data_IF_540400995737
#
_entry.id   IF_540400995737
#
_cell.length_a   1.000
_cell.length_b   1.000
_cell.length_c   1.000
_cell.angle_alpha   90.00
_cell.angle_beta   90.00
_cell.angle_gamma   90.00
#
_symmetry.space_group_name_H-M   'P 1'
#
loop_
_entity.id
_entity.type
_entity.pdbx_description
1 polymer ?
#
# COMPACT_ATOMS: atom_id res chain seq x y z
N UNK A 1 -51.28 -22.36 10.32
CA UNK A 1 -50.17 -22.34 11.71
C UNK A 1 -49.60 -23.65 11.00
N UNK A 2 -48.51 -23.30 10.84
CA UNK A 2 -46.97 -24.44 10.42
C UNK A 2 -46.39 -24.50 11.36
N UNK A 3 -45.95 -25.42 12.69
CA UNK A 3 -45.19 -25.35 13.21
C UNK A 3 -43.74 -24.82 13.09
N UNK A 4 -42.78 -23.60 13.19
CA UNK A 4 -41.56 -23.82 13.01
C UNK A 4 -41.10 -25.31 13.47
N UNK A 5 -40.30 -25.79 12.55
CA UNK A 5 -39.23 -26.76 13.04
C UNK A 5 -38.01 -26.13 12.96
N UNK A 6 -37.45 -26.12 14.20
CA UNK A 6 -36.03 -25.56 14.38
C UNK A 6 -34.59 -26.84 14.99
N UNK A 7 -33.53 -26.80 13.84
CA UNK A 7 -32.92 -27.51 13.76
C UNK A 7 -31.42 -26.84 14.09
N UNK A 8 -31.02 -26.91 15.16
CA UNK A 8 -29.79 -26.97 15.75
C UNK A 8 -28.25 -27.89 14.87
N UNK A 9 -27.33 -27.18 14.40
CA UNK A 9 -26.65 -28.06 13.94
C UNK A 9 -25.44 -27.27 14.51
N UNK A 10 -24.92 -27.45 15.82
CA UNK A 10 -23.87 -26.73 16.47
C UNK A 10 -23.90 -25.21 16.88
N UNK A 11 -22.81 -24.28 16.56
CA UNK A 11 -23.40 -23.03 16.55
C UNK A 11 -24.26 -21.87 16.03
N UNK A 12 -24.47 -22.98 14.69
CA UNK A 12 -26.11 -22.47 14.02
C UNK A 12 -26.99 -22.60 13.94
N UNK A 13 -28.06 -21.65 14.04
CA UNK A 13 -29.64 -22.02 13.95
C UNK A 13 -29.64 -22.16 12.40
N UNK A 14 -30.49 -22.91 11.65
CA UNK A 14 -31.20 -22.99 10.68
C UNK A 14 -32.87 -22.80 10.55
N UNK A 15 -32.81 -21.72 10.31
CA UNK A 15 -34.74 -21.85 10.11
C UNK A 15 -35.39 -21.61 8.57
N UNK A 16 -35.19 -22.87 8.19
CA UNK A 16 -36.58 -23.85 6.99
C UNK A 16 -37.25 -22.30 6.97
N UNK A 17 -37.41 -21.90 5.80
CA UNK A 17 -39.10 -20.87 5.38
C UNK A 17 -39.42 -19.82 5.40
N UNK A 18 -38.18 -18.91 5.61
CA UNK A 18 -38.50 -17.32 6.12
C UNK A 18 -37.45 -16.80 4.36
N UNK A 19 -38.81 -16.21 3.84
CA UNK A 19 -38.39 -15.71 2.75
C UNK A 19 -37.73 -14.45 3.03
N UNK A 20 -36.90 -14.18 1.68
CA UNK A 20 -35.92 -12.81 1.56
C UNK A 20 -36.13 -11.14 2.69
N UNK A 21 -37.29 -10.82 2.27
CA UNK A 21 -38.08 -9.77 2.81
C UNK A 21 -38.15 -9.90 4.14
N UNK A 22 -38.16 -11.10 4.65
CA UNK A 22 -38.81 -11.35 5.72
C UNK A 22 -37.62 -11.08 6.75
N UNK A 23 -36.27 -11.92 6.38
CA UNK A 23 -35.11 -11.96 6.75
C UNK A 23 -34.79 -10.40 7.00
N UNK A 24 -35.18 -9.30 5.87
CA UNK A 24 -34.61 -8.05 6.19
C UNK A 24 -35.37 -7.18 7.10
N UNK A 25 -36.69 -7.61 7.09
CA UNK A 25 -37.40 -6.92 8.31
C UNK A 25 -36.60 -7.56 9.72
N UNK A 26 -36.88 -8.71 9.67
CA UNK A 26 -36.38 -8.86 10.92
C UNK A 26 -34.91 -8.51 11.29
N UNK A 27 -34.20 -8.29 10.71
CA UNK A 27 -32.81 -7.56 10.86
C UNK A 27 -33.00 -5.96 11.41
N UNK A 28 -33.81 -5.89 10.40
CA UNK A 28 -33.91 -4.27 11.21
C UNK A 28 -34.07 -3.96 11.88
N UNK A 29 -35.45 -4.87 12.95
CA UNK A 29 -36.12 -4.69 14.32
C UNK A 29 -34.92 -5.27 15.10
N UNK A 30 -34.10 -5.75 14.87
CA UNK A 30 -32.80 -6.34 15.59
C UNK A 30 -31.70 -5.59 15.72
N UNK A 31 -31.07 -4.53 14.43
CA UNK A 31 -30.33 -3.81 13.93
C UNK A 31 -30.46 -2.72 15.40
N UNK A 32 -31.11 -2.35 16.20
CA UNK A 32 -31.66 -1.10 16.93
C UNK A 32 -30.93 -1.88 18.18
N UNK A 33 -30.55 -2.78 18.33
CA UNK A 33 -30.45 -3.75 19.74
C UNK A 33 -29.44 -4.03 20.36
N UNK A 34 -28.33 -4.35 19.00
CA UNK A 34 -27.17 -5.15 19.39
C UNK A 34 -26.36 -4.34 18.24
N UNK A 35 -25.59 -3.38 18.02
CA UNK A 35 -24.38 -3.02 17.16
C UNK A 35 -23.97 -4.20 16.42
N UNK A 36 -23.79 -4.85 16.00
CA UNK A 36 -23.00 -5.68 15.08
C UNK A 36 -23.35 -5.81 13.38
N UNK A 37 -22.08 -5.72 12.85
CA UNK A 37 -21.32 -6.43 11.37
C UNK A 37 -22.56 -7.45 10.41
N UNK A 38 -22.19 -6.41 10.06
CA UNK A 38 -23.08 -6.67 8.53
C UNK A 38 -22.43 -7.93 7.55
N UNK A 39 -23.07 -8.95 7.58
CA UNK A 39 -22.63 -10.62 6.73
C UNK A 39 -22.26 -9.84 5.50
N UNK A 40 -21.44 -10.36 4.93
CA UNK A 40 -20.37 -9.56 3.62
C UNK A 40 -21.30 -10.57 2.10
N UNK A 41 -22.35 -11.10 2.72
CA UNK A 41 -23.31 -11.82 1.49
C UNK A 41 -24.45 -11.04 1.02
N UNK A 42 -24.70 -9.59 2.12
CA UNK A 42 -25.02 -8.41 1.62
C UNK A 42 -24.81 -7.30 1.56
N UNK A 43 -23.47 -7.52 1.12
CA UNK A 43 -22.79 -6.14 0.69
C UNK A 43 -23.02 -6.82 -0.45
N UNK A 44 -23.90 -5.42 -1.27
CA UNK A 44 -23.27 -5.70 -2.49
C UNK A 44 -21.77 -5.32 -3.10
N UNK A 45 -21.25 -5.72 -4.31
CA UNK A 45 -20.09 -5.79 -4.68
C UNK A 45 -19.86 -3.85 -4.45
N UNK A 46 -19.32 -3.38 -3.54
CA UNK A 46 -19.10 -1.60 -3.43
C UNK A 46 -17.86 -1.68 -4.95
N UNK A 47 -18.60 -1.03 -5.54
CA UNK A 47 -17.88 -0.75 -6.87
C UNK A 47 -15.94 -0.69 -6.25
N UNK A 48 -15.00 -0.94 -7.35
CA UNK A 48 -13.89 -0.87 -6.70
C UNK A 48 -13.63 0.40 -6.88
N UNK A 49 -13.39 1.61 -5.87
CA UNK A 49 -13.21 3.05 -5.40
C UNK A 49 -12.44 3.67 -6.42
N UNK A 50 -12.65 4.02 -7.19
CA UNK A 50 -12.15 5.32 -7.68
C UNK A 50 -10.61 5.02 -7.53
N UNK A 51 -9.77 4.39 -8.27
CA UNK A 51 -8.29 4.12 -8.28
C UNK A 51 -7.71 5.13 -8.37
N UNK A 52 -7.01 5.56 -7.20
CA UNK A 52 -6.29 7.19 -7.00
C UNK A 52 -5.76 7.13 -8.19
N UNK A 53 -5.75 8.34 -8.98
CA UNK A 53 -5.09 8.52 -10.45
C UNK A 53 -3.80 8.92 -9.98
N UNK A 54 -2.55 7.53 -9.81
CA UNK A 54 -1.06 7.98 -9.62
C UNK A 54 -0.75 9.02 -9.99
N UNK A 55 -0.42 10.11 -9.91
CA UNK A 55 -0.09 11.66 -10.56
C UNK A 55 1.63 11.33 -10.42
N UNK A 56 2.12 12.28 -11.25
CA UNK A 56 3.52 12.89 -11.43
C UNK A 56 3.90 13.50 -10.24
N UNK A 57 2.79 14.29 -9.89
CA UNK A 57 3.01 15.34 -9.01
C UNK A 57 2.95 14.55 -7.54
N UNK A 58 2.25 13.78 -7.06
CA UNK A 58 2.07 12.40 -6.24
C UNK A 58 3.41 12.03 -5.78
N UNK A 59 4.57 11.44 -6.69
CA UNK A 59 5.75 10.96 -6.78
C UNK A 59 6.58 12.23 -6.60
N UNK A 60 6.48 13.28 -7.11
CA UNK A 60 7.39 14.58 -6.41
C UNK A 60 6.93 14.66 -4.76
N UNK A 61 5.90 14.80 -4.43
CA UNK A 61 5.89 15.10 -3.22
C UNK A 61 5.93 13.77 -2.14
N UNK A 62 6.21 12.57 -2.80
CA UNK A 62 6.77 11.60 -1.93
C UNK A 62 8.81 11.86 -1.87
N UNK A 63 9.31 12.79 -3.23
CA UNK A 63 10.54 12.44 -2.78
C UNK A 63 10.77 13.91 -1.86
N UNK A 64 10.03 14.59 -2.10
CA UNK A 64 10.11 16.00 -1.43
C UNK A 64 9.90 15.38 0.25
N UNK A 65 8.75 14.56 0.44
CA UNK A 65 9.12 14.14 2.12
C UNK A 65 9.92 13.19 2.77
N UNK A 66 10.75 12.73 1.45
CA UNK A 66 11.46 11.95 1.78
C UNK A 66 12.84 12.28 2.37
N UNK A 67 13.38 13.90 1.74
CA UNK A 67 14.15 14.63 1.63
C UNK A 67 13.57 15.26 2.78
N UNK A 68 12.99 15.70 3.37
CA UNK A 68 12.75 16.32 4.59
C UNK A 68 13.01 15.61 5.85
N UNK A 69 12.85 13.81 5.71
CA UNK A 69 12.83 13.06 6.61
C UNK A 69 14.42 12.74 6.81
N UNK A 70 15.55 12.86 5.73
CA UNK A 70 16.64 13.09 5.56
C UNK A 70 17.18 14.19 6.64
N UNK A 71 16.57 15.40 6.21
CA UNK A 71 17.38 16.45 6.99
C UNK A 71 16.84 16.39 8.48
N UNK A 72 15.66 15.78 8.85
CA UNK A 72 15.42 15.37 10.26
C UNK A 72 16.49 14.59 10.65
N UNK A 73 17.03 13.48 9.93
CA UNK A 73 17.42 12.43 10.71
C UNK A 73 19.11 12.67 10.76
N UNK A 74 19.72 13.52 9.96
CA UNK A 74 21.03 14.03 10.23
C UNK A 74 20.86 15.36 11.09
N UNK A 75 20.01 16.37 11.62
CA UNK A 75 20.10 16.91 12.91
C UNK A 75 19.05 16.40 14.35
N UNK A 76 19.41 14.71 14.13
CA UNK A 76 19.03 14.09 15.11
C UNK A 76 19.63 14.63 16.26
N UNK A 77 18.91 14.65 17.50
CA UNK A 77 19.53 15.17 19.43
C UNK A 77 19.97 13.70 19.83
N UNK A 78 19.36 12.66 19.82
CA UNK A 78 19.15 11.73 20.85
C UNK A 78 19.30 10.20 19.93
N UNK A 79 19.58 8.99 20.83
CA UNK A 79 18.94 8.06 20.03
C UNK A 79 17.50 7.62 19.62
N UNK A 80 17.31 8.35 20.89
CA UNK A 80 15.48 7.98 20.49
C UNK A 80 14.68 8.83 19.34
N UNK A 81 15.48 9.83 19.24
CA UNK A 81 15.11 10.29 17.96
C UNK A 81 15.78 10.21 16.46
N UNK A 82 16.84 9.71 16.92
CA UNK A 82 17.37 8.65 15.62
C UNK A 82 16.98 7.63 15.35
N UNK A 83 16.29 7.10 15.95
CA UNK A 83 15.39 5.52 15.41
C UNK A 83 13.65 5.77 14.76
N UNK A 84 13.53 7.09 15.37
CA UNK A 84 11.44 7.44 15.48
C UNK A 84 12.29 8.27 13.34
N UNK A 85 13.37 9.09 13.34
CA UNK A 85 13.23 9.66 12.14
C UNK A 85 14.26 8.56 11.25
N UNK A 86 15.04 7.30 11.70
CA UNK A 86 15.38 6.52 10.46
C UNK A 86 13.66 5.81 10.24
N UNK A 87 13.47 5.37 11.35
CA UNK A 87 11.43 4.52 10.79
C UNK A 87 10.69 5.25 9.77
N UNK A 88 11.04 6.70 10.03
CA UNK A 88 10.25 7.78 9.27
C UNK A 88 11.27 7.65 7.44
N UNK A 89 12.12 7.64 7.31
CA UNK A 89 13.15 8.00 6.46
C UNK A 89 12.31 6.75 5.64
N UNK A 90 13.02 5.20 6.02
CA UNK A 90 12.52 4.14 5.99
C UNK A 90 11.07 3.80 5.19
N UNK A 91 10.24 4.39 6.31
CA UNK A 91 8.40 4.46 5.38
C UNK A 91 8.20 5.27 4.36
N UNK A 92 9.13 6.56 4.21
CA UNK A 92 9.21 7.22 3.02
C UNK A 92 9.74 6.67 1.97
N UNK A 93 10.81 6.25 2.15
CA UNK A 93 11.30 5.44 0.74
C UNK A 93 10.41 4.17 0.67
N UNK A 94 9.52 3.11 1.04
CA UNK A 94 8.79 2.53 0.70
C UNK A 94 7.41 3.25 -0.42
N UNK A 95 7.43 4.21 0.13
CA UNK A 95 6.01 4.83 -0.84
C UNK A 95 6.81 5.13 -2.26
N UNK A 96 7.84 6.10 -1.95
CA UNK A 96 8.40 6.19 -2.70
C UNK A 96 9.02 5.33 -3.88
N UNK A 97 9.83 4.29 -3.69
CA UNK A 97 10.19 2.99 -4.45
C UNK A 97 8.43 2.72 -5.08
N UNK A 98 7.28 2.70 -4.53
CA UNK A 98 6.04 1.80 -4.90
C UNK A 98 5.15 3.16 -5.69
N UNK A 99 5.84 4.25 -5.98
CA UNK A 99 5.16 5.84 -6.60
C UNK A 99 6.01 5.28 -7.81
N UNK A 100 7.13 5.07 -7.47
CA UNK A 100 8.15 5.34 -9.05
C UNK A 100 7.70 4.71 -10.07
N UNK A 101 7.52 3.16 -9.88
CA UNK A 101 7.15 2.05 -11.04
C UNK A 101 6.22 2.51 -11.29
N UNK A 102 5.03 2.67 -10.27
CA UNK A 102 3.86 3.06 -10.44
C UNK A 102 3.48 3.94 -11.54
N UNK A 103 4.26 5.32 -11.32
CA UNK A 103 3.66 6.04 -12.24
C UNK A 103 4.83 6.49 -13.75
N UNK A 104 5.77 5.21 -13.07
CA UNK A 104 6.58 4.85 -14.74
C UNK A 104 5.73 4.37 -15.58
N UNK A 105 4.73 3.29 -15.26
CA UNK A 105 4.04 2.75 -15.91
C UNK A 105 3.12 2.93 -16.29
N UNK A 106 2.53 3.93 -15.46
CA UNK A 106 1.55 5.25 -15.84
C UNK A 106 1.64 5.47 -17.02
N UNK A 107 2.80 6.58 -17.07
CA UNK A 107 3.39 7.65 -17.78
C UNK A 107 3.67 6.97 -19.12
N UNK A 108 4.20 5.61 -19.36
CA UNK A 108 4.77 4.81 -20.45
C UNK A 108 3.67 4.19 -20.75
N UNK A 109 2.31 4.59 -20.26
CA UNK A 109 1.44 3.24 -21.39
C UNK A 109 1.23 1.94 -20.80
N UNK A 110 2.37 1.35 -19.82
CA UNK A 110 2.73 -0.23 -20.02
C UNK A 110 1.81 -1.14 -19.11
N UNK A 111 1.81 -2.01 -19.47
CA UNK A 111 0.79 -3.45 -18.38
C UNK A 111 1.67 -3.76 -17.56
N UNK A 112 2.76 -3.15 -16.51
CA UNK A 112 3.17 -4.35 -15.81
C UNK A 112 2.31 -3.94 -14.66
N UNK A 113 2.41 -4.85 -14.18
CA UNK A 113 1.91 -5.09 -13.05
C UNK A 113 2.49 -5.65 -11.31
N UNK A 114 3.58 -5.72 -11.95
CA UNK A 114 4.57 -6.19 -10.91
C UNK A 114 6.22 -5.18 -10.80
N UNK A 115 6.40 -4.86 -9.70
CA UNK A 115 7.15 -3.92 -9.60
C UNK A 115 8.64 -4.27 -10.38
N UNK A 116 9.19 -5.52 -9.94
CA UNK A 116 10.53 -5.85 -11.15
C UNK A 116 10.19 -6.02 -12.71
N UNK A 117 9.12 -6.00 -12.91
CA UNK A 117 8.62 -6.22 -14.58
C UNK A 117 8.86 -4.87 -15.16
N UNK A 118 7.98 -3.65 -14.35
CA UNK A 118 7.96 -2.35 -14.43
C UNK A 118 9.79 -1.79 -14.17
N UNK A 119 10.57 -1.88 -13.63
CA UNK A 119 11.71 -1.81 -13.86
C UNK A 119 12.54 -1.96 -14.70
N UNK A 120 12.09 -3.15 -15.90
CA UNK A 120 12.94 -3.64 -16.80
C UNK A 120 12.11 -2.57 -17.58
N UNK A 121 10.92 -2.48 -17.54
CA UNK A 121 10.30 -1.78 -18.94
C UNK A 121 11.27 -0.27 -18.74
N UNK A 122 11.00 0.24 -17.49
CA UNK A 122 11.27 1.59 -17.52
C UNK A 122 12.93 1.65 -18.19
N UNK A 123 13.84 0.50 -17.96
CA UNK A 123 15.23 0.47 -18.42
C UNK A 123 15.27 0.52 -19.86
N UNK A 124 14.49 0.10 -20.35
CA UNK A 124 14.49 -0.07 -21.88
C UNK A 124 13.66 1.05 -22.41
N UNK A 125 12.92 1.64 -21.78
CA UNK A 125 12.61 3.49 -21.94
C UNK A 125 13.72 4.37 -21.94
N UNK A 126 15.01 4.16 -21.20
CA UNK A 126 15.58 5.00 -21.06
C UNK A 126 15.75 5.99 -19.87
N UNK A 127 14.26 5.74 -19.00
CA UNK A 127 14.42 6.12 -17.74
C UNK A 127 15.21 6.14 -16.32
N UNK A 128 15.97 5.03 -17.19
CA UNK A 128 16.93 4.41 -15.88
C UNK A 128 17.98 3.86 -16.40
N UNK A 129 19.03 4.42 -15.73
CA UNK A 129 20.54 3.53 -16.32
C UNK A 129 21.32 2.52 -15.81
N UNK A 130 21.05 2.03 -13.98
CA UNK A 130 21.14 0.80 -13.59
C UNK A 130 19.82 0.28 -12.92
N UNK A 131 19.81 -0.25 -14.00
CA UNK A 131 18.54 -1.74 -13.30
C UNK A 131 19.00 -2.71 -12.20
N UNK A 132 20.04 -2.95 -12.04
CA UNK A 132 20.67 -3.53 -10.64
C UNK A 132 20.12 -2.86 -9.33
N UNK A 133 20.72 -1.50 -9.19
CA UNK A 133 20.54 -0.75 -8.37
C UNK A 133 19.07 -0.65 -8.06
N UNK A 134 18.28 -0.31 -9.42
CA UNK A 134 16.92 -0.34 -9.07
C UNK A 134 16.23 -1.88 -8.40
N UNK A 135 16.70 -2.83 -8.84
CA UNK A 135 16.36 -4.19 -8.07
C UNK A 135 16.26 -4.23 -6.93
N UNK A 136 17.69 -3.41 -6.29
CA UNK A 136 18.23 -3.53 -5.37
C UNK A 136 17.35 -2.68 -3.94
N UNK A 137 16.68 -1.66 -4.53
CA UNK A 137 15.73 -1.03 -3.93
C UNK A 137 14.70 -1.27 -3.62
N UNK A 138 13.98 -2.53 -4.53
CA UNK A 138 12.67 -2.72 -4.83
C UNK A 138 13.10 -4.33 -3.75
N UNK A 139 13.98 -4.81 -3.72
CA UNK A 139 14.52 -5.83 -2.48
C UNK A 139 14.82 -5.17 -1.54
N UNK A 140 15.15 -3.92 -0.82
CA UNK A 140 15.24 -3.65 0.47
C UNK A 140 13.85 -3.00 0.85
N UNK A 141 12.75 -2.46 -0.60
CA UNK A 141 11.61 -2.09 0.11
C UNK A 141 10.49 -3.90 0.91
N UNK A 142 11.33 -4.70 -0.06
CA UNK A 142 9.85 -6.05 0.90
C UNK A 142 10.93 -6.54 2.04
N UNK A 143 12.19 -5.90 2.09
CA UNK A 143 12.53 -6.53 3.40
C UNK A 143 12.27 -5.76 4.46
N UNK A 144 12.04 -4.48 4.22
CA UNK A 144 11.40 -2.97 5.24
C UNK A 144 10.40 -3.52 6.35
N UNK A 145 9.52 -4.63 6.09
CA UNK A 145 9.05 -5.48 6.95
C UNK A 145 9.69 -6.23 7.91
N UNK A 146 11.14 -6.20 7.90
CA UNK A 146 11.80 -6.68 9.12
C UNK A 146 12.34 -5.70 9.86
N UNK A 147 12.49 -4.33 9.71
CA UNK A 147 12.92 -3.15 10.13
C UNK A 147 12.81 -2.84 12.21
N UNK A 148 12.18 -4.14 12.63
CA UNK A 148 12.47 -4.21 13.73
C UNK A 148 13.66 -4.35 14.45
N UNK A 149 14.32 -5.52 13.11
CA UNK A 149 15.83 -5.72 13.19
C UNK A 149 16.30 -4.63 13.27
N UNK A 150 17.34 -4.07 13.94
CA UNK A 150 17.68 -2.79 13.64
C UNK A 150 19.39 -2.96 12.51
N UNK A 151 19.36 -4.07 12.37
CA UNK A 151 20.71 -4.30 11.29
C UNK A 151 20.23 -3.91 9.41
N UNK A 152 18.46 -4.77 9.90
CA UNK A 152 18.28 -4.77 8.82
C UNK A 152 17.27 -3.34 8.52
N UNK A 153 17.20 -2.88 9.63
CA UNK A 153 16.90 -0.78 9.52
C UNK A 153 17.72 0.10 8.95
N UNK A 154 19.68 -0.57 9.10
CA UNK A 154 20.37 0.10 8.84
C UNK A 154 20.80 -0.07 7.59
N UNK A 155 20.65 -1.18 6.58
CA UNK A 155 20.71 -1.91 5.54
C UNK A 155 19.55 -0.98 4.92
N UNK A 156 18.12 -0.64 4.92
CA UNK A 156 17.12 -0.33 4.31
C UNK A 156 17.06 1.24 4.11
N UNK A 157 17.73 1.62 5.31
CA UNK A 157 18.31 3.22 5.49
C UNK A 157 19.40 3.54 4.34
N UNK A 158 20.17 2.67 4.37
CA UNK A 158 21.20 2.55 3.41
C UNK A 158 21.05 2.54 2.10
N UNK A 159 19.94 1.88 1.97
CA UNK A 159 19.55 1.77 0.89
C UNK A 159 18.48 2.67 -0.01
N UNK A 160 17.89 3.69 0.99
CA UNK A 160 16.92 4.91 1.01
C UNK A 160 17.96 6.04 0.39
N UNK A 161 19.07 6.06 1.08
CA UNK A 161 19.91 7.03 1.00
C UNK A 161 20.13 7.13 -0.54
N UNK A 162 20.80 6.01 -1.07
CA UNK A 162 20.85 5.33 -2.35
C UNK A 162 20.10 5.66 -3.44
N UNK A 163 18.71 5.04 -2.79
CA UNK A 163 17.65 5.87 -3.73
C UNK A 163 17.37 7.24 -4.20
N UNK A 164 17.36 8.35 -2.87
CA UNK A 164 16.54 9.60 -3.31
C UNK A 164 17.60 9.76 -4.50
N UNK A 165 18.98 10.08 -4.69
CA UNK A 165 19.60 10.78 -6.09
C UNK A 165 19.01 10.23 -7.37
N UNK A 166 18.39 8.64 -7.53
CA UNK A 166 18.01 7.87 -8.68
C UNK A 166 16.52 8.16 -8.62
N UNK A 167 15.83 8.56 -7.62
CA UNK A 167 14.73 8.53 -7.69
C UNK A 167 14.32 10.15 -8.14
N UNK A 168 14.99 11.01 -7.24
CA UNK A 168 15.14 12.59 -8.61
C UNK A 168 15.66 12.02 -9.89
N UNK A 169 16.31 11.69 -10.35
CA UNK A 169 16.69 11.42 -11.57
C UNK A 169 15.58 11.03 -12.50
N UNK A 170 14.46 9.82 -12.04
CA UNK A 170 13.56 9.63 -12.79
C UNK A 170 12.23 10.27 -12.56
N UNK A 171 12.44 10.79 -11.97
CA UNK A 171 11.27 12.35 -11.26
C UNK A 171 11.68 13.16 -12.95
N UNK A 172 12.44 13.95 -13.04
CA UNK A 172 13.27 14.88 -14.41
C UNK A 172 13.35 14.21 -15.25
N UNK A 173 13.36 12.95 -15.55
CA UNK A 173 12.86 11.66 -16.80
C UNK A 173 11.51 11.85 -17.32
N UNK A 174 10.61 11.56 -16.16
CA UNK A 174 8.84 11.28 -16.18
C UNK A 174 8.68 13.07 -16.48
N UNK A 175 9.05 14.05 -15.87
CA UNK A 175 8.50 15.30 -16.40
C UNK A 175 8.86 15.73 -17.66
N UNK A 176 9.78 15.17 -18.43
CA UNK A 176 10.76 15.52 -19.71
C UNK A 176 9.74 15.26 -20.66
N UNK A 177 8.88 13.69 -20.57
CA UNK A 177 8.15 13.18 -21.52
C UNK A 177 6.57 13.83 -22.01
#
# INVERSE_FOLDING_TARGET
MEELSCQVFGSKVILNGISKIEWRNIWFKLRSRWGAIIPKRFMGRKGRGRVAVISIEEYEKSLLALDEAFARLDTRKDEIDYRINRDACIQRFEFCVALAWKTSVRVLGLNATAPKVAIREMARAGLISDIQKWFEFIDARNRSSHTYDEGVAIEVLSAAKKFSSEGWTLMKGLKAR
#
